data_IF_298303249148
#
_entry.id   IF_298303249148
#
_cell.length_a   1.000
_cell.length_b   1.000
_cell.length_c   1.000
_cell.angle_alpha   90.00
_cell.angle_beta   90.00
_cell.angle_gamma   90.00
#
_symmetry.space_group_name_H-M   'P 1'
#
loop_
_entity.id
_entity.type
_entity.pdbx_description
1 polymer ?
#
# COMPACT_ATOMS: atom_id res chain seq x y z
N UNK A 1 78.90 73.09 -7.52
CA UNK A 1 80.26 72.20 -6.95
C UNK A 1 79.20 71.33 -6.44
N UNK A 2 79.80 70.11 -6.62
CA UNK A 2 80.80 69.69 -7.61
C UNK A 2 80.13 67.95 -7.60
N UNK A 3 80.45 68.10 -8.83
CA UNK A 3 80.77 66.23 -9.33
C UNK A 3 80.82 65.26 -8.60
N UNK A 4 80.27 63.94 -7.91
CA UNK A 4 80.20 62.39 -9.33
C UNK A 4 81.02 61.55 -8.91
N UNK A 5 80.61 60.78 -8.78
CA UNK A 5 81.02 59.13 -9.17
C UNK A 5 80.42 57.85 -8.64
N UNK A 6 79.63 57.40 -9.63
CA UNK A 6 80.06 56.45 -10.05
C UNK A 6 80.43 54.43 -9.51
N UNK A 7 79.49 53.78 -9.90
CA UNK A 7 79.78 52.32 -9.85
C UNK A 7 79.20 51.89 -8.19
N UNK A 8 78.63 50.71 -8.04
CA UNK A 8 78.44 49.75 -9.41
C UNK A 8 77.23 48.95 -8.33
N UNK A 9 75.98 48.45 -10.00
CA UNK A 9 75.16 47.65 -9.20
C UNK A 9 75.70 46.17 -10.17
N UNK A 10 76.16 45.48 -8.71
CA UNK A 10 75.88 43.75 -9.15
C UNK A 10 75.21 43.08 -8.51
N UNK A 11 74.03 42.47 -9.27
CA UNK A 11 73.04 41.55 -8.69
C UNK A 11 73.36 40.37 -8.05
N UNK A 12 72.24 40.36 -6.94
CA UNK A 12 72.43 39.00 -6.58
C UNK A 12 71.09 38.98 -5.27
N UNK A 13 69.35 39.00 -5.97
CA UNK A 13 68.04 38.08 -5.68
C UNK A 13 67.75 37.92 -4.74
N UNK A 14 66.73 38.31 -4.54
CA UNK A 14 65.56 38.46 -3.75
C UNK A 14 64.62 37.16 -3.73
N UNK A 15 65.67 35.49 -3.31
CA UNK A 15 64.66 34.96 -3.15
C UNK A 15 64.87 34.09 -1.85
N UNK A 16 64.56 34.68 -0.45
CA UNK A 16 64.48 34.17 0.75
C UNK A 16 63.86 35.17 1.61
N UNK A 17 62.63 35.13 1.27
CA UNK A 17 61.83 36.28 2.06
C UNK A 17 60.06 35.19 1.50
N UNK A 18 59.84 34.05 1.77
CA UNK A 18 58.67 33.33 1.89
C UNK A 18 59.16 31.93 3.04
N UNK A 19 59.32 32.53 4.55
CA UNK A 19 59.41 31.46 5.04
C UNK A 19 59.28 30.86 6.70
N UNK A 20 58.64 32.37 6.73
CA UNK A 20 58.18 33.21 8.06
C UNK A 20 56.61 33.50 8.58
N UNK A 21 55.55 32.77 7.77
CA UNK A 21 54.44 32.94 7.90
C UNK A 21 53.57 31.53 7.78
N UNK A 22 53.81 30.33 8.20
CA UNK A 22 53.50 29.32 8.36
C UNK A 22 53.43 28.12 9.13
N UNK A 23 53.75 28.83 10.33
CA UNK A 23 53.21 27.83 11.12
C UNK A 23 52.91 28.37 12.98
N UNK A 24 51.40 28.59 11.76
CA UNK A 24 50.17 28.38 13.66
C UNK A 24 48.98 28.30 12.49
N UNK A 25 49.10 27.09 11.70
CA UNK A 25 47.85 26.38 11.34
C UNK A 25 47.95 24.94 12.00
N UNK A 26 47.06 24.35 12.50
CA UNK A 26 46.95 23.03 13.52
C UNK A 26 46.84 22.66 14.91
N UNK A 27 45.73 23.67 15.22
CA UNK A 27 44.96 22.93 16.42
C UNK A 27 43.46 23.38 16.61
N UNK A 28 42.83 23.01 15.50
CA UNK A 28 41.25 23.36 15.82
C UNK A 28 41.48 21.90 16.42
N UNK A 29 41.37 21.87 17.81
CA UNK A 29 40.95 21.07 18.76
C UNK A 29 39.30 20.79 19.15
N UNK A 30 38.88 19.73 17.81
CA UNK A 30 37.51 19.21 17.97
C UNK A 30 37.29 18.68 19.29
N UNK A 31 36.76 19.86 20.37
CA UNK A 31 36.29 19.45 21.52
C UNK A 31 34.94 18.60 21.02
N UNK A 32 34.98 16.83 21.59
CA UNK A 32 33.93 16.40 21.08
C UNK A 32 33.36 16.28 22.42
N UNK A 33 32.03 17.28 22.40
CA UNK A 33 31.57 17.51 23.61
C UNK A 33 30.43 15.77 24.22
N UNK A 34 30.80 15.18 24.43
CA UNK A 34 30.88 13.71 25.02
C UNK A 34 29.64 14.43 26.04
N UNK A 35 28.04 13.89 25.63
CA UNK A 35 27.14 13.83 26.58
C UNK A 35 27.49 13.24 27.93
N UNK A 36 27.16 14.09 28.75
CA UNK A 36 26.98 12.85 30.08
C UNK A 36 26.33 12.52 30.54
N UNK A 37 27.05 10.81 31.01
CA UNK A 37 26.35 9.76 30.93
C UNK A 37 25.92 9.48 32.64
N UNK A 38 24.55 8.94 32.95
CA UNK A 38 24.33 8.89 33.92
C UNK A 38 23.58 7.72 33.91
N UNK A 39 24.12 6.97 35.10
CA UNK A 39 23.14 5.62 35.32
C UNK A 39 22.38 5.54 36.67
N UNK A 40 21.33 5.12 36.52
CA UNK A 40 20.42 5.15 37.60
C UNK A 40 20.06 3.75 38.12
N UNK A 41 20.76 3.74 39.35
CA UNK A 41 21.68 2.78 40.35
C UNK A 41 20.39 2.68 41.44
N UNK A 42 19.46 3.88 41.38
CA UNK A 42 18.33 3.89 42.56
C UNK A 42 18.85 3.60 44.11
N UNK A 43 19.95 4.11 44.39
CA UNK A 43 20.76 4.17 45.34
C UNK A 43 20.71 5.37 46.66
N UNK A 44 19.58 6.37 46.21
CA UNK A 44 19.25 7.89 46.82
C UNK A 44 17.83 7.44 47.97
N UNK A 45 17.58 8.12 48.65
CA UNK A 45 16.44 8.32 49.33
C UNK A 45 15.16 8.32 49.11
N UNK A 46 14.87 8.95 47.59
CA UNK A 46 13.59 8.70 47.23
C UNK A 46 13.60 8.29 45.75
N UNK A 47 12.62 8.62 44.95
CA UNK A 47 12.79 8.34 43.63
C UNK A 47 13.05 9.23 42.52
N UNK A 48 13.55 10.16 43.21
CA UNK A 48 13.36 11.50 42.27
C UNK A 48 14.65 11.73 40.84
N UNK A 49 14.61 12.36 39.99
CA UNK A 49 15.61 12.20 39.01
C UNK A 49 17.00 13.26 39.98
N UNK A 50 15.96 14.30 40.64
CA UNK A 50 16.93 15.40 41.03
C UNK A 50 18.09 14.35 41.93
N UNK A 51 17.57 13.21 42.73
CA UNK A 51 18.75 12.41 44.10
C UNK A 51 19.69 12.53 43.35
N UNK A 52 20.86 13.06 43.70
CA UNK A 52 22.45 12.63 43.85
C UNK A 52 22.41 11.10 43.56
N UNK A 53 22.36 10.43 44.84
CA UNK A 53 22.65 9.05 45.00
C UNK A 53 21.54 8.57 44.31
N UNK A 54 20.77 8.69 43.39
CA UNK A 54 20.20 7.46 42.64
C UNK A 54 20.86 7.16 41.59
N UNK A 55 21.92 8.08 40.88
CA UNK A 55 22.76 7.87 39.96
C UNK A 55 24.31 7.38 40.01
N UNK A 56 24.76 6.62 38.88
CA UNK A 56 26.46 6.75 38.69
C UNK A 56 26.87 7.21 37.80
N UNK A 57 27.58 7.86 37.91
CA UNK A 57 28.05 9.18 39.06
C UNK A 57 27.51 9.29 40.01
N UNK A 58 27.67 9.24 41.41
CA UNK A 58 26.78 10.17 42.43
C UNK A 58 26.74 11.55 42.27
N UNK A 59 25.69 11.86 41.29
CA UNK A 59 25.34 13.15 40.78
C UNK A 59 24.12 13.37 40.07
N UNK A 60 23.09 13.84 40.24
CA UNK A 60 22.03 14.06 39.56
C UNK A 60 22.18 14.67 37.81
N UNK A 61 21.88 14.27 36.98
CA UNK A 61 21.85 15.18 35.67
C UNK A 61 21.52 16.67 35.60
N UNK A 62 22.01 17.21 35.15
CA UNK A 62 21.89 18.83 35.19
C UNK A 62 20.76 19.17 34.26
N UNK A 63 19.90 19.51 34.76
CA UNK A 63 18.49 19.83 34.06
C UNK A 63 19.17 20.86 32.34
N UNK A 64 18.47 20.46 31.24
CA UNK A 64 18.90 21.00 30.13
C UNK A 64 20.20 20.53 29.57
N UNK A 65 21.29 19.93 30.51
CA UNK A 65 22.31 19.39 29.64
C UNK A 65 22.34 18.51 28.50
N UNK A 66 21.18 17.52 27.85
CA UNK A 66 21.23 16.97 27.21
C UNK A 66 21.80 15.31 27.41
N UNK A 67 22.07 14.84 28.70
CA UNK A 67 22.36 14.13 29.28
C UNK A 67 21.86 12.79 28.33
N UNK A 68 23.03 11.52 28.59
CA UNK A 68 22.52 10.59 28.04
C UNK A 68 22.20 9.36 29.41
N UNK A 69 20.80 9.23 29.66
CA UNK A 69 20.20 8.48 30.70
C UNK A 69 20.32 7.26 30.72
N UNK A 70 20.50 6.31 31.39
CA UNK A 70 20.71 4.75 31.58
C UNK A 70 19.90 4.39 32.62
N UNK A 71 18.94 3.72 32.71
CA UNK A 71 18.12 2.86 33.63
C UNK A 71 18.80 1.32 33.65
N UNK A 72 19.11 1.16 34.69
CA UNK A 72 19.17 -0.26 35.12
C UNK A 72 19.34 -1.02 36.26
N UNK A 73 19.54 -2.21 36.53
CA UNK A 73 19.08 -2.70 37.75
C UNK A 73 17.23 -2.89 38.38
N UNK A 74 17.66 -3.45 39.65
CA UNK A 74 15.51 -3.61 39.47
C UNK A 74 15.42 -2.39 40.92
N UNK A 75 16.45 -1.69 41.54
CA UNK A 75 15.69 -0.72 42.41
C UNK A 75 15.04 0.49 41.75
N UNK A 76 14.09 1.44 42.94
CA UNK A 76 13.62 1.77 42.58
C UNK A 76 12.77 2.00 41.09
N UNK A 77 11.69 1.24 41.02
CA UNK A 77 11.64 1.10 39.47
C UNK A 77 10.64 1.95 39.01
N UNK A 78 10.36 3.16 39.84
CA UNK A 78 9.50 4.20 39.37
C UNK A 78 10.12 5.81 39.57
N UNK A 79 11.01 5.80 38.67
CA UNK A 79 11.66 7.01 38.88
C UNK A 79 10.57 8.37 38.25
N UNK A 80 10.90 9.39 39.29
CA UNK A 80 10.08 10.85 38.97
C UNK A 80 11.02 11.54 38.50
N UNK A 81 10.29 12.38 37.51
CA UNK A 81 10.31 13.42 36.66
C UNK A 81 9.12 14.90 37.08
N UNK A 82 10.47 15.02 38.09
CA UNK A 82 9.53 16.27 39.10
C UNK A 82 9.33 17.52 39.01
N UNK A 83 9.82 17.54 37.70
CA UNK A 83 9.67 19.04 36.37
C UNK A 83 9.99 18.41 35.29
N UNK A 84 9.74 19.43 34.48
CA UNK A 84 9.81 18.74 33.08
C UNK A 84 11.76 18.90 32.79
N UNK A 85 12.02 17.39 32.22
CA UNK A 85 13.65 17.26 32.09
C UNK A 85 13.96 17.07 30.94
N UNK A 86 14.87 18.14 30.19
CA UNK A 86 15.76 17.70 28.73
C UNK A 86 16.87 16.90 28.55
N UNK A 87 16.82 15.70 28.15
CA UNK A 87 17.96 14.71 28.13
C UNK A 87 18.27 14.48 26.47
N UNK A 88 19.37 14.07 26.28
CA UNK A 88 19.78 13.61 25.26
C UNK A 88 19.51 12.14 24.70
N UNK A 89 18.95 11.14 25.42
CA UNK A 89 18.58 10.00 25.25
C UNK A 89 17.94 9.11 26.83
N UNK A 90 17.25 8.18 26.55
CA UNK A 90 16.76 7.25 27.62
C UNK A 90 17.27 5.75 26.88
N UNK A 91 18.01 5.01 27.74
CA UNK A 91 18.49 3.73 27.91
C UNK A 91 18.41 2.95 28.73
N UNK A 92 17.53 1.34 28.39
CA UNK A 92 17.46 0.65 29.26
C UNK A 92 18.41 -0.82 29.52
N UNK A 93 19.09 -0.80 30.05
CA UNK A 93 20.35 -1.28 30.06
C UNK A 93 19.69 -3.30 30.51
N UNK A 94 19.63 -3.84 29.41
CA UNK A 94 20.26 -5.53 29.67
C UNK A 94 19.73 -6.14 30.87
N UNK A 95 20.10 -5.63 31.82
CA UNK A 95 19.73 -5.98 33.49
C UNK A 95 18.86 -5.14 34.03
N UNK A 96 18.30 -4.20 33.33
CA UNK A 96 17.11 -2.79 33.97
C UNK A 96 15.87 -4.24 34.34
N UNK A 97 15.07 -3.85 35.44
CA UNK A 97 14.01 -4.29 35.66
C UNK A 97 13.23 -3.62 34.92
N UNK A 98 11.74 -4.15 35.64
CA UNK A 98 10.36 -3.09 34.48
C UNK A 98 10.64 -1.65 35.25
N UNK A 99 11.14 -0.87 34.21
CA UNK A 99 10.83 0.65 34.80
C UNK A 99 9.33 1.35 34.43
N UNK A 100 8.62 2.13 35.08
CA UNK A 100 7.89 3.10 34.58
C UNK A 100 8.01 4.53 35.25
N UNK A 101 8.64 4.93 34.38
CA UNK A 101 8.97 6.34 34.22
C UNK A 101 7.75 7.23 34.60
N UNK A 102 7.89 8.29 35.72
CA UNK A 102 6.10 9.06 35.84
C UNK A 102 6.58 10.22 36.24
N UNK A 103 5.27 11.28 36.13
CA UNK A 103 5.65 12.79 36.50
C UNK A 103 5.47 14.18 35.20
N UNK A 104 6.15 14.81 35.54
CA UNK A 104 6.32 15.76 34.60
C UNK A 104 7.01 15.36 32.93
N UNK A 105 7.23 16.41 31.94
CA UNK A 105 7.34 16.37 30.79
C UNK A 105 8.73 15.88 30.46
N UNK A 106 9.25 14.63 29.70
CA UNK A 106 10.54 14.71 29.21
C UNK A 106 10.55 14.99 28.00
N UNK A 107 11.42 15.94 27.48
CA UNK A 107 12.00 16.92 26.40
C UNK A 107 13.30 15.55 25.74
N UNK A 108 13.42 14.72 24.50
CA UNK A 108 14.14 14.28 24.44
C UNK A 108 15.08 14.87 23.17
N UNK A 109 16.27 15.18 22.96
CA UNK A 109 17.11 15.07 21.68
C UNK A 109 17.25 14.20 21.18
N UNK A 110 18.92 14.07 20.60
CA UNK A 110 18.88 13.45 19.30
C UNK A 110 19.38 11.61 19.49
N UNK A 111 19.82 11.71 20.90
CA UNK A 111 19.90 10.18 20.71
C UNK A 111 18.69 8.49 21.54
N UNK A 112 17.29 9.41 21.54
CA UNK A 112 16.18 8.41 21.35
C UNK A 112 15.89 7.98 22.43
N UNK A 113 15.42 6.97 22.20
CA UNK A 113 14.83 5.75 23.11
C UNK A 113 14.94 4.07 22.80
N UNK A 114 15.73 3.63 23.94
CA UNK A 114 16.20 1.85 23.75
C UNK A 114 16.18 1.46 24.74
N UNK A 115 15.58 0.41 24.41
CA UNK A 115 15.08 -0.79 25.70
C UNK A 115 16.22 -2.15 24.98
N UNK A 116 17.09 -2.22 25.76
CA UNK A 116 17.89 -3.43 25.33
C UNK A 116 17.47 -4.49 26.92
N UNK A 117 16.64 -4.32 27.38
CA UNK A 117 15.67 -5.43 28.94
C UNK A 117 14.84 -6.15 27.78
N UNK A 118 14.58 -7.70 28.36
CA UNK A 118 13.27 -8.18 27.84
C UNK A 118 12.38 -7.87 28.62
N UNK A 119 12.51 -6.72 29.48
CA UNK A 119 10.94 -6.63 30.52
C UNK A 119 10.45 -5.04 29.52
N UNK A 120 9.17 -5.03 29.85
CA UNK A 120 8.93 -3.99 28.98
C UNK A 120 8.56 -2.52 30.00
N UNK A 121 9.41 -1.57 29.27
CA UNK A 121 9.35 -0.78 29.72
C UNK A 121 8.56 0.68 29.63
N UNK A 122 8.17 1.41 30.70
CA UNK A 122 6.87 2.13 30.30
C UNK A 122 7.11 3.72 30.74
N UNK A 123 7.24 4.65 30.01
CA UNK A 123 6.96 5.88 30.12
C UNK A 123 5.72 6.02 30.21
N UNK A 124 5.32 6.62 31.38
CA UNK A 124 3.94 7.00 31.76
C UNK A 124 4.84 8.88 32.36
N UNK A 125 4.92 9.52 31.30
CA UNK A 125 5.63 11.50 31.35
C UNK A 125 4.92 11.35 30.00
N UNK A 126 4.67 12.86 29.89
CA UNK A 126 4.50 13.88 28.64
C UNK A 126 5.80 13.79 27.82
N UNK A 127 5.63 13.50 26.19
CA UNK A 127 6.76 13.31 25.48
C UNK A 127 7.08 14.49 25.15
N UNK A 128 7.97 15.35 25.00
CA UNK A 128 8.48 16.22 23.30
C UNK A 128 9.68 15.60 22.90
N UNK A 129 9.43 15.97 21.81
CA UNK A 129 11.05 15.68 20.78
C UNK A 129 11.62 16.89 20.48
N UNK A 130 12.92 17.17 21.10
CA UNK A 130 13.81 18.53 20.27
C UNK A 130 14.91 18.00 19.05
N UNK A 131 14.59 17.11 18.70
CA UNK A 131 15.89 16.59 17.05
C UNK A 131 14.85 14.96 16.89
N UNK A 132 15.75 15.09 15.46
CA UNK A 132 15.27 13.76 14.93
C UNK A 132 15.70 12.70 15.92
N UNK A 133 15.07 11.56 15.65
CA UNK A 133 15.48 10.45 16.76
C UNK A 133 14.81 9.18 16.57
N UNK A 134 15.41 7.93 17.09
CA UNK A 134 14.68 6.67 16.93
C UNK A 134 14.56 6.01 18.13
N UNK A 135 13.27 5.35 18.22
CA UNK A 135 12.53 4.66 19.30
C UNK A 135 13.21 2.99 19.58
N UNK A 136 14.34 2.39 20.12
CA UNK A 136 14.20 0.91 19.74
C UNK A 136 14.21 0.01 20.57
N UNK A 137 12.73 -0.56 20.43
CA UNK A 137 12.17 -1.73 21.09
C UNK A 137 13.24 -3.01 20.64
N UNK A 138 14.63 -2.96 20.92
CA UNK A 138 15.82 -3.96 20.83
C UNK A 138 15.54 -5.35 21.51
N UNK A 139 14.70 -5.81 22.42
CA UNK A 139 14.78 -6.82 23.38
C UNK A 139 13.48 -7.09 23.82
N UNK A 140 12.70 -5.76 25.13
CA UNK A 140 11.79 -6.06 25.25
C UNK A 140 10.61 -4.74 24.70
N UNK A 141 9.16 -4.54 25.17
CA UNK A 141 8.26 -3.24 24.80
C UNK A 141 8.59 -2.07 25.12
N UNK A 142 8.72 -1.09 24.37
CA UNK A 142 8.47 0.43 25.28
C UNK A 142 6.74 0.44 25.03
N UNK A 143 6.66 1.17 26.31
CA UNK A 143 5.40 1.32 26.04
C UNK A 143 5.20 3.11 26.48
N UNK A 144 4.34 3.79 25.64
CA UNK A 144 4.28 5.76 25.82
C UNK A 144 2.89 5.78 26.15
N UNK A 145 2.16 5.93 27.84
CA UNK A 145 0.98 6.27 27.77
C UNK A 145 0.38 7.74 27.71
N UNK A 146 1.21 9.06 28.43
CA UNK A 146 0.88 10.27 27.71
C UNK A 146 0.95 10.95 26.44
N UNK A 147 0.46 12.09 26.38
CA UNK A 147 0.42 12.81 25.43
C UNK A 147 1.98 12.78 24.66
N UNK A 148 2.16 13.02 23.10
CA UNK A 148 3.48 12.75 22.49
C UNK A 148 3.44 14.07 21.68
N UNK A 149 4.36 14.88 21.68
CA UNK A 149 4.68 16.51 21.01
C UNK A 149 6.15 15.68 20.16
N UNK A 150 5.86 15.62 18.73
CA UNK A 150 6.84 15.60 18.02
C UNK A 150 7.63 16.39 17.91
N UNK A 151 7.48 17.80 18.11
CA UNK A 151 8.05 18.85 17.91
C UNK A 151 8.68 19.49 16.16
N UNK A 152 7.87 19.07 15.27
CA UNK A 152 7.92 18.72 14.28
C UNK A 152 9.02 18.12 13.56
N UNK A 153 9.64 16.88 14.36
CA UNK A 153 10.91 16.16 13.85
C UNK A 153 10.42 14.82 13.49
N UNK A 154 11.53 14.27 12.68
CA UNK A 154 11.26 12.72 12.15
C UNK A 154 11.52 11.98 13.83
N UNK A 155 10.31 11.22 13.96
CA UNK A 155 10.28 9.70 14.82
C UNK A 155 10.30 8.73 14.02
N UNK A 156 11.41 7.69 14.27
CA UNK A 156 11.51 6.45 13.59
C UNK A 156 11.13 5.47 14.62
N UNK A 157 9.97 4.66 15.17
CA UNK A 157 10.26 3.69 15.95
C UNK A 157 10.78 2.01 15.31
N UNK A 158 11.45 1.50 15.58
CA UNK A 158 12.16 0.17 15.55
C UNK A 158 12.06 -0.62 15.96
N UNK A 159 13.23 -1.81 16.32
CA UNK A 159 13.31 -3.00 16.91
C UNK A 159 12.29 -4.25 16.11
N UNK A 160 12.51 -5.30 17.20
CA UNK A 160 11.98 -6.74 16.70
C UNK A 160 10.67 -6.53 18.16
N UNK A 161 10.43 -5.61 18.91
CA UNK A 161 9.41 -5.90 20.13
C UNK A 161 8.84 -4.93 19.68
N UNK A 162 7.71 -4.88 20.29
CA UNK A 162 6.28 -3.64 20.56
C UNK A 162 6.72 -2.73 21.19
N UNK A 163 6.32 -1.31 20.22
CA UNK A 163 6.27 -0.30 20.71
C UNK A 163 4.93 0.44 20.77
N UNK A 164 4.34 0.83 22.02
CA UNK A 164 3.00 0.86 21.89
C UNK A 164 3.00 2.53 22.63
N UNK A 165 2.52 3.56 21.81
CA UNK A 165 1.97 5.05 22.35
C UNK A 165 0.28 5.39 22.23
N UNK A 166 0.25 5.08 23.78
CA UNK A 166 -1.34 5.32 24.03
C UNK A 166 -1.66 6.77 23.99
N UNK A 167 -1.38 7.64 24.53
CA UNK A 167 -1.64 8.97 24.14
C UNK A 167 -2.07 9.61 22.95
N UNK A 168 -2.42 11.14 22.98
CA UNK A 168 -2.28 11.60 21.39
C UNK A 168 -0.90 11.86 20.65
N UNK A 169 -0.64 11.68 19.76
CA UNK A 169 0.83 11.86 19.00
C UNK A 169 0.12 12.85 18.11
N UNK A 170 0.94 14.16 18.33
CA UNK A 170 0.73 15.36 17.67
C UNK A 170 2.32 15.91 16.91
N UNK A 171 2.20 16.43 16.17
CA UNK A 171 3.67 17.16 15.37
C UNK A 171 5.04 16.68 15.07
N UNK A 172 4.56 15.80 14.41
CA UNK A 172 5.06 14.99 13.82
C UNK A 172 5.82 15.13 12.74
N UNK A 173 6.85 15.83 11.91
CA UNK A 173 7.43 16.03 10.67
C UNK A 173 6.88 14.51 10.27
N UNK A 174 7.94 13.59 10.44
CA UNK A 174 7.64 12.00 9.39
C UNK A 174 7.63 11.21 10.65
N UNK A 175 6.42 10.22 10.63
CA UNK A 175 6.47 9.05 11.25
C UNK A 175 7.21 7.90 10.35
N UNK A 176 8.49 7.08 10.83
CA UNK A 176 8.81 6.01 10.47
C UNK A 176 8.66 4.57 10.94
N UNK A 177 7.88 4.00 11.07
CA UNK A 177 7.49 2.72 11.04
C UNK A 177 8.69 1.46 10.68
N UNK A 178 8.78 1.02 11.69
CA UNK A 178 10.28 0.03 10.90
C UNK A 178 10.63 -1.23 11.66
N UNK A 179 11.33 -2.28 10.96
CA UNK A 179 11.59 -3.31 11.93
C UNK A 179 10.32 -4.39 12.08
N UNK A 180 10.47 -5.59 13.16
CA UNK A 180 9.48 -6.53 12.49
C UNK A 180 9.08 -6.82 14.32
N UNK A 181 8.84 -5.96 15.20
CA UNK A 181 7.83 -5.32 16.45
C UNK A 181 7.02 -4.80 15.89
N UNK A 182 5.57 -5.12 16.55
CA UNK A 182 4.01 -4.31 16.26
C UNK A 182 4.65 -2.93 17.05
N UNK A 183 3.55 -2.15 16.34
CA UNK A 183 3.18 -0.74 16.48
C UNK A 183 1.78 -0.69 16.59
N UNK A 184 1.80 0.18 18.25
CA UNK A 184 0.26 0.52 18.43
C UNK A 184 0.13 2.34 18.61
N UNK A 185 -0.42 2.97 18.19
CA UNK A 185 -1.43 3.75 18.35
C UNK A 185 -2.70 3.72 18.76
N UNK A 186 -2.67 4.11 20.53
CA UNK A 186 -3.99 3.67 20.86
C UNK A 186 -5.09 5.20 20.49
N UNK A 187 -4.99 6.18 20.02
CA UNK A 187 -5.28 7.00 19.90
C UNK A 187 -5.01 8.66 18.85
N UNK A 188 -5.47 9.17 18.45
CA UNK A 188 -5.42 9.91 17.45
C UNK A 188 -3.83 10.55 17.54
N UNK A 189 -3.19 10.33 15.88
CA UNK A 189 -1.94 10.20 15.59
C UNK A 189 -2.13 11.84 14.50
N UNK A 190 -1.12 12.61 14.72
CA UNK A 190 -1.18 13.45 13.60
C UNK A 190 0.27 13.76 13.13
N UNK A 191 0.62 13.41 11.99
CA UNK A 191 1.99 13.68 11.16
C UNK A 191 1.93 14.49 10.03
N UNK A 192 2.88 15.07 9.06
CA UNK A 192 3.11 15.26 7.69
C UNK A 192 3.44 14.37 6.92
N UNK A 193 3.78 13.24 7.38
CA UNK A 193 4.33 11.64 6.99
C UNK A 193 3.93 10.73 7.44
N UNK A 194 3.93 9.66 7.41
CA UNK A 194 4.07 7.99 7.71
C UNK A 194 4.63 7.41 6.51
N UNK A 195 5.56 6.89 7.14
CA UNK A 195 6.18 5.94 6.26
C UNK A 195 6.21 4.29 6.89
N UNK A 196 5.36 3.25 6.85
CA UNK A 196 5.24 1.99 7.44
C UNK A 196 6.45 0.96 6.22
N UNK A 197 7.30 0.56 6.57
CA UNK A 197 8.37 -0.32 5.93
C UNK A 197 9.00 -1.60 6.78
N UNK A 198 8.59 -1.47 8.28
CA UNK A 198 8.56 -2.82 9.17
C UNK A 198 7.55 -3.67 8.98
N UNK A 199 7.94 -5.07 8.62
CA UNK A 199 7.11 -6.21 9.10
C UNK A 199 5.98 -6.25 9.76
N UNK A 200 6.55 -6.11 10.54
CA UNK A 200 5.50 -5.94 12.30
C UNK A 200 4.23 -5.37 11.79
N UNK A 201 3.42 -5.55 12.72
CA UNK A 201 2.14 -5.12 12.56
C UNK A 201 1.81 -3.96 12.75
N UNK A 202 1.22 -2.55 12.48
CA UNK A 202 0.68 -1.50 12.77
C UNK A 202 -0.50 -0.96 12.91
N UNK A 203 -0.93 -0.43 13.98
CA UNK A 203 -2.35 -0.53 14.24
C UNK A 203 -2.42 0.75 15.00
N UNK A 204 -3.55 1.95 13.91
CA UNK A 204 -3.87 2.79 14.09
C UNK A 204 -5.43 3.27 14.90
N UNK A 205 -5.62 2.93 16.23
CA UNK A 205 -7.17 2.55 17.00
C UNK A 205 -7.66 3.82 16.90
N UNK A 206 -7.33 4.93 16.31
CA UNK A 206 -7.65 6.30 16.77
C UNK A 206 -7.94 6.97 15.39
N UNK A 207 -7.90 8.08 15.65
CA UNK A 207 -8.16 8.89 14.04
C UNK A 207 -6.39 9.42 13.51
N UNK A 208 -5.78 8.59 11.93
CA UNK A 208 -4.50 9.16 11.87
C UNK A 208 -4.82 10.47 10.97
N UNK A 209 -4.31 11.61 11.12
CA UNK A 209 -4.61 12.97 10.46
C UNK A 209 -2.81 12.84 9.58
N UNK A 210 -2.91 12.84 8.43
CA UNK A 210 -1.94 12.44 7.59
C UNK A 210 -1.33 13.99 6.39
N UNK A 211 -0.79 14.00 5.80
CA UNK A 211 0.12 14.68 4.81
C UNK A 211 -0.45 13.33 3.68
N UNK A 212 0.85 12.40 3.78
CA UNK A 212 0.71 11.29 3.07
C UNK A 212 1.13 10.15 3.60
N UNK A 213 0.17 9.24 3.81
CA UNK A 213 0.61 8.08 3.82
C UNK A 213 1.20 7.12 2.94
N UNK A 214 2.25 6.31 3.54
CA UNK A 214 3.12 5.59 2.93
C UNK A 214 3.38 4.06 3.28
N UNK A 215 3.08 3.02 2.71
CA UNK A 215 3.36 1.33 3.03
C UNK A 215 3.89 0.96 2.50
N UNK A 216 4.84 -0.30 2.30
CA UNK A 216 4.88 -1.19 1.46
C UNK A 216 5.43 -2.68 2.53
N UNK A 217 5.43 -2.88 3.73
CA UNK A 217 5.43 -3.88 4.02
C UNK A 217 4.08 -3.83 5.25
N UNK A 218 4.27 -5.25 6.07
CA UNK A 218 3.57 -5.74 7.12
C UNK A 218 2.41 -5.61 6.85
N UNK A 219 1.30 -5.90 8.24
CA UNK A 219 0.01 -6.05 8.24
C UNK A 219 -0.40 -4.52 8.88
N UNK A 220 -1.22 -3.75 8.49
CA UNK A 220 -1.43 -2.72 8.90
C UNK A 220 -2.90 -2.21 9.19
N UNK A 221 -3.33 -1.87 10.32
CA UNK A 221 -4.89 -1.54 10.57
C UNK A 221 -5.20 -0.62 10.92
N UNK A 222 -6.34 0.16 10.69
CA UNK A 222 -6.83 1.60 10.51
C UNK A 222 -8.16 1.86 10.61
N UNK A 223 -8.37 2.63 11.98
CA UNK A 223 -9.41 2.72 12.23
C UNK A 223 -10.25 3.91 11.67
N UNK A 224 -9.45 4.88 11.20
CA UNK A 224 -9.76 6.30 10.81
C UNK A 224 -8.61 6.86 10.01
N UNK A 225 -8.46 7.13 8.71
CA UNK A 225 -7.54 7.97 8.26
C UNK A 225 -7.93 9.22 7.20
N UNK A 226 -7.52 10.07 7.49
CA UNK A 226 -7.39 11.63 6.60
C UNK A 226 -6.41 11.46 6.25
N UNK A 227 -5.71 11.42 5.08
CA UNK A 227 -4.66 11.68 4.28
C UNK A 227 -5.10 12.71 3.12
N UNK A 228 -4.86 14.07 3.29
CA UNK A 228 -4.45 14.90 2.40
C UNK A 228 -3.76 14.86 1.90
N UNK A 229 -3.13 14.37 1.33
CA UNK A 229 -1.52 14.25 -0.12
C UNK A 229 -1.21 13.16 -0.28
N UNK A 230 -2.53 11.70 0.05
CA UNK A 230 -2.48 10.45 -0.86
C UNK A 230 -2.03 9.98 0.03
N UNK A 231 -2.30 8.60 -0.25
CA UNK A 231 -2.51 7.33 0.33
C UNK A 231 -1.35 6.33 -1.17
N UNK A 232 -0.16 5.42 -0.42
CA UNK A 232 0.73 4.75 -1.53
C UNK A 232 0.75 3.34 -0.83
N UNK A 233 0.21 2.56 -1.04
CA UNK A 233 0.41 0.89 -0.47
C UNK A 233 1.22 0.13 -1.67
N UNK A 234 2.33 -0.52 -1.33
CA UNK A 234 3.36 -1.01 -2.27
C UNK A 234 4.04 -1.95 -1.50
N UNK A 235 4.69 -2.99 -1.93
CA UNK A 235 5.96 -4.27 -1.80
C UNK A 235 4.63 -4.76 -1.33
N UNK A 236 4.56 -5.50 -0.13
CA UNK A 236 3.85 -6.48 0.38
C UNK A 236 2.97 -6.68 1.20
N UNK A 237 3.03 -4.92 1.80
CA UNK A 237 1.83 -4.49 2.69
C UNK A 237 0.44 -5.51 2.80
N UNK A 238 0.03 -5.25 3.48
CA UNK A 238 -1.28 -5.17 3.74
C UNK A 238 -2.40 -4.18 4.51
N UNK A 239 -3.22 -4.24 3.83
CA UNK A 239 -4.18 -3.27 4.96
C UNK A 239 -5.40 -2.88 5.16
N UNK A 240 -5.68 -2.82 6.53
CA UNK A 240 -7.15 -2.65 6.64
C UNK A 240 -7.67 -1.60 6.96
N UNK A 241 -8.60 -0.99 6.39
CA UNK A 241 -9.47 0.57 6.58
C UNK A 241 -10.75 0.10 7.54
N UNK A 242 -10.84 0.12 8.49
CA UNK A 242 -12.32 -0.73 9.37
C UNK A 242 -13.07 0.75 9.26
N UNK A 243 -12.60 1.99 9.37
CA UNK A 243 -13.83 2.67 9.05
C UNK A 243 -13.14 3.77 8.46
N UNK A 244 -13.46 5.26 7.66
CA UNK A 244 -13.57 5.90 7.66
C UNK A 244 -12.22 6.33 7.25
N UNK A 245 -11.67 6.34 5.49
CA UNK A 245 -10.43 6.81 4.84
C UNK A 245 -10.99 7.93 3.43
N UNK A 246 -9.72 9.22 4.15
CA UNK A 246 -9.57 10.52 2.96
C UNK A 246 -8.36 9.78 2.28
N UNK A 247 -8.20 9.49 0.97
CA UNK A 247 -6.98 9.67 0.18
C UNK A 247 -7.11 11.20 -0.56
N UNK A 248 -7.67 12.33 -0.13
CA UNK A 248 -7.28 13.83 -0.79
C UNK A 248 -7.45 13.59 -2.42
N UNK A 249 -7.10 15.21 -2.72
CA UNK A 249 -7.02 15.34 -4.31
C UNK A 249 -6.30 14.42 -5.35
N UNK A 250 -4.79 13.76 -4.64
CA UNK A 250 -3.90 12.88 -4.99
C UNK A 250 -4.10 11.26 -5.06
N UNK A 251 -5.19 11.12 -4.36
CA UNK A 251 -5.42 9.81 -4.58
C UNK A 251 -4.74 8.63 -4.07
N UNK A 252 -5.37 7.43 -4.14
CA UNK A 252 -4.75 6.40 -3.46
C UNK A 252 -3.72 5.35 -4.49
N UNK A 253 -3.18 5.14 -4.39
CA UNK A 253 -2.13 4.17 -5.09
C UNK A 253 -1.34 2.82 -4.62
N UNK A 254 -2.26 1.90 -5.07
CA UNK A 254 -2.38 0.48 -4.76
C UNK A 254 -1.71 -0.36 -5.41
N UNK A 255 -0.01 -0.30 -5.30
CA UNK A 255 0.70 -0.87 -5.77
C UNK A 255 1.04 -2.28 -5.70
N UNK A 256 0.64 -2.75 -4.12
CA UNK A 256 0.82 -3.97 -3.35
C UNK A 256 0.69 -5.13 -3.60
N UNK A 257 1.36 -5.97 -3.48
CA UNK A 257 1.22 -7.79 -3.36
C UNK A 257 0.23 -7.68 -2.81
N UNK A 258 0.21 -7.28 -1.65
CA UNK A 258 -0.60 -7.70 -0.40
C UNK A 258 -2.27 -7.40 -0.52
N UNK A 259 -2.85 -8.02 0.39
CA UNK A 259 -4.29 -7.30 0.64
C UNK A 259 -4.94 -5.79 0.85
N UNK A 260 -5.59 -5.26 0.40
CA UNK A 260 -6.34 -4.12 0.65
C UNK A 260 -7.80 -4.43 1.20
N UNK A 261 -8.03 -3.59 2.56
CA UNK A 261 -10.08 -4.21 2.75
C UNK A 261 -10.04 -2.81 3.08
N UNK A 262 -10.86 -1.92 1.97
CA UNK A 262 -12.07 -1.10 2.56
C UNK A 262 -13.32 -1.68 3.31
N UNK A 263 -13.61 -1.18 4.61
CA UNK A 263 -14.60 -1.55 4.96
C UNK A 263 -15.91 -0.15 5.64
N UNK A 264 -15.18 0.66 5.55
CA UNK A 264 -15.90 1.76 5.48
C UNK A 264 -16.01 3.31 4.34
N UNK A 265 -16.63 4.48 4.77
CA UNK A 265 -16.88 5.29 4.04
C UNK A 265 -15.54 5.50 3.34
N UNK A 266 -15.36 5.89 1.59
CA UNK A 266 -13.93 6.42 1.26
C UNK A 266 -14.07 7.52 0.36
N UNK A 267 -13.55 8.38 0.21
CA UNK A 267 -13.41 10.13 0.06
C UNK A 267 -12.03 10.41 -0.70
N UNK A 268 -12.09 10.02 -1.66
CA UNK A 268 -10.99 9.67 -2.47
C UNK A 268 -10.57 10.93 -4.17
N UNK A 269 -9.51 11.43 -4.55
CA UNK A 269 -9.59 12.21 -5.60
C UNK A 269 -9.33 10.87 -7.10
N UNK A 270 -8.94 10.27 -6.44
CA UNK A 270 -8.88 8.57 -7.12
C UNK A 270 -8.43 7.65 -6.73
N UNK A 271 -8.54 6.45 -7.45
CA UNK A 271 -7.95 4.82 -6.95
C UNK A 271 -7.61 4.58 -7.91
N UNK A 272 -5.85 3.76 -7.59
CA UNK A 272 -5.76 3.53 -9.10
C UNK A 272 -4.40 2.21 -8.40
N UNK A 273 -5.03 0.84 -8.76
CA UNK A 273 -4.42 -0.33 -8.26
C UNK A 273 -3.38 -1.01 -9.85
N UNK A 274 -2.22 -1.24 -9.01
CA UNK A 274 -1.46 -1.52 -9.52
C UNK A 274 -0.43 -2.71 -9.53
N UNK A 275 -0.61 -3.01 -8.30
CA UNK A 275 -0.10 -4.40 -7.36
C UNK A 275 -0.93 -5.53 -8.11
N UNK A 276 -0.05 -6.74 -7.87
CA UNK A 276 -0.90 -8.14 -7.54
C UNK A 276 -1.84 -8.34 -7.34
N UNK A 277 -1.91 -8.23 -5.73
CA UNK A 277 -2.85 -8.41 -4.69
C UNK A 277 -4.95 -8.03 -4.90
N UNK A 278 -4.95 -8.17 -3.84
CA UNK A 278 -6.28 -8.04 -3.55
C UNK A 278 -7.01 -6.85 -3.15
N UNK A 279 -7.37 -6.11 -3.73
CA UNK A 279 -7.80 -4.98 -3.21
C UNK A 279 -9.59 -5.17 -3.02
N UNK A 280 -10.82 -4.97 -1.47
CA UNK A 280 -11.63 -5.21 -1.43
C UNK A 280 -12.56 -4.07 -0.39
N UNK A 281 -13.60 -3.11 -1.44
CA UNK A 281 -14.70 -2.58 -1.27
C UNK A 281 -15.72 -3.29 -0.81
N UNK A 282 -15.96 -3.09 0.59
CA UNK A 282 -17.25 -3.59 1.33
C UNK A 282 -17.87 -3.19 2.18
N UNK A 283 -18.97 -2.88 2.96
CA UNK A 283 -19.53 -2.57 4.15
C UNK A 283 -20.25 -1.78 3.42
N UNK A 284 -20.88 -0.46 4.33
CA UNK A 284 -21.99 -0.22 4.23
C UNK A 284 -21.81 1.72 4.36
N UNK A 285 -20.33 2.11 4.37
CA UNK A 285 -20.22 3.22 4.48
C UNK A 285 -20.13 4.49 2.91
N UNK A 286 -20.12 5.78 3.03
CA UNK A 286 -20.56 6.69 1.55
C UNK A 286 -19.44 6.35 0.78
N UNK A 287 -19.70 6.60 -0.50
CA UNK A 287 -18.27 6.29 -1.84
C UNK A 287 -18.39 7.64 -2.49
N UNK A 288 -17.28 8.15 -2.12
CA UNK A 288 -17.54 9.59 -2.89
C UNK A 288 -15.43 9.43 -3.27
N UNK A 289 -15.79 8.54 -4.54
CA UNK A 289 -14.34 8.17 -5.09
C UNK A 289 -14.70 9.24 -6.88
N UNK A 290 -13.49 9.82 -7.24
CA UNK A 290 -12.95 10.02 -8.70
C UNK A 290 -12.68 8.73 -9.27
N UNK A 291 -12.50 8.83 -10.34
CA UNK A 291 -12.07 7.63 -11.22
C UNK A 291 -10.99 6.58 -10.70
N UNK A 292 -11.88 5.37 -10.98
CA UNK A 292 -11.16 4.33 -10.15
C UNK A 292 -10.81 2.89 -11.25
N UNK A 293 -9.12 3.11 -11.30
CA UNK A 293 -8.19 2.65 -12.74
C UNK A 293 -7.59 1.29 -12.45
N UNK A 294 -8.09 0.54 -12.87
CA UNK A 294 -7.23 -1.10 -12.37
C UNK A 294 -6.46 -1.62 -13.60
N UNK A 295 -5.15 -1.52 -13.21
CA UNK A 295 -4.05 -1.64 -13.94
C UNK A 295 -3.67 -3.23 -13.78
N UNK A 296 -3.77 -3.75 -12.83
CA UNK A 296 -3.17 -5.12 -12.44
C UNK A 296 -4.10 -5.84 -11.26
N UNK A 297 -4.01 -7.24 -10.55
CA UNK A 297 -4.50 -7.51 -9.55
C UNK A 297 -5.76 -7.50 -9.80
N UNK A 298 -6.73 -7.68 -8.39
CA UNK A 298 -8.27 -7.79 -8.36
C UNK A 298 -8.73 -6.92 -7.52
N UNK A 299 -9.51 -6.08 -8.03
CA UNK A 299 -10.78 -5.27 -7.61
C UNK A 299 -11.86 -5.93 -6.96
N UNK A 300 -12.29 -5.88 -5.65
CA UNK A 300 -13.60 -6.86 -5.59
C UNK A 300 -14.62 -5.63 -4.70
N UNK A 301 -15.72 -6.02 -5.52
CA UNK A 301 -17.11 -4.91 -5.34
C UNK A 301 -18.07 -5.63 -4.47
N UNK A 302 -17.91 -5.37 -2.99
CA UNK A 302 -18.85 -5.87 -2.03
C UNK A 302 -19.71 -5.01 -1.13
N UNK A 303 -19.96 -3.89 -1.72
CA UNK A 303 -20.35 -3.22 -0.99
C UNK A 303 -22.25 -3.09 -0.61
N UNK A 304 -22.48 -2.49 0.38
CA UNK A 304 -23.95 -2.57 0.22
C UNK A 304 -24.60 -0.98 -0.33
N UNK A 305 -24.80 -1.01 -1.69
CA UNK A 305 -25.01 0.12 -2.40
C UNK A 305 -23.99 0.10 -3.79
N UNK A 306 -23.96 1.00 -3.91
CA UNK A 306 -22.84 1.45 -5.10
C UNK A 306 -21.24 1.41 -4.42
N UNK A 307 -20.46 0.90 -4.68
CA UNK A 307 -18.31 0.89 -4.50
C UNK A 307 -18.01 1.99 -5.38
N UNK A 308 -18.56 2.24 -6.49
CA UNK A 308 -17.50 3.13 -7.17
C UNK A 308 -18.78 4.40 -7.86
N UNK A 309 -18.44 5.29 -7.31
CA UNK A 309 -19.53 6.56 -7.98
C UNK A 309 -18.90 7.09 -8.68
N UNK A 310 -17.55 6.80 -9.56
CA UNK A 310 -17.26 7.22 -10.44
C UNK A 310 -17.00 6.39 -12.02
N UNK A 311 -16.35 6.97 -13.02
CA UNK A 311 -15.70 5.93 -13.76
C UNK A 311 -14.68 5.19 -13.03
N UNK A 312 -15.23 3.73 -14.00
CA UNK A 312 -13.93 2.54 -13.78
C UNK A 312 -13.33 2.31 -15.18
N UNK A 313 -11.76 2.24 -14.91
CA UNK A 313 -11.20 1.53 -16.45
C UNK A 313 -10.54 0.40 -15.53
N UNK A 314 -10.60 -0.44 -16.60
CA UNK A 314 -9.87 -1.66 -16.27
C UNK A 314 -9.08 -2.23 -17.44
N UNK A 315 -7.29 -2.39 -17.06
CA UNK A 315 -6.40 -2.45 -17.94
C UNK A 315 -5.66 -4.26 -18.41
N UNK A 316 -4.79 -4.10 -18.79
CA UNK A 316 -3.85 -5.87 -19.03
C UNK A 316 -3.56 -5.94 -17.77
N UNK A 317 -4.54 -6.82 -17.11
CA UNK A 317 -3.59 -7.82 -16.12
C UNK A 317 -4.87 -7.43 -14.83
N UNK A 318 -6.04 -6.69 -14.99
CA UNK A 318 -6.66 -5.87 -14.06
C UNK A 318 -7.80 -7.05 -13.91
N UNK A 319 -8.27 -7.49 -12.94
CA UNK A 319 -9.53 -8.13 -12.99
C UNK A 319 -10.76 -7.72 -12.21
N UNK A 320 -12.03 -7.15 -12.02
CA UNK A 320 -12.75 -6.54 -11.68
C UNK A 320 -14.05 -7.83 -11.41
N UNK A 321 -14.11 -7.85 -9.54
CA UNK A 321 -15.26 -8.84 -9.18
C UNK A 321 -15.97 -7.74 -8.63
N UNK A 322 -17.68 -8.64 -9.27
CA UNK A 322 -18.92 -7.86 -8.45
C UNK A 322 -19.33 -9.18 -7.45
N UNK A 323 -19.43 -8.55 -6.27
CA UNK A 323 -20.16 -9.54 -4.87
C UNK A 323 -21.31 -9.03 -4.91
N UNK A 324 -22.05 -7.61 -4.99
CA UNK A 324 -23.12 -7.56 -4.77
C UNK A 324 -24.02 -7.06 -6.50
N UNK A 325 -25.01 -6.68 -6.90
CA UNK A 325 -25.81 -5.77 -7.40
C UNK A 325 -25.53 -4.44 -7.49
N UNK A 326 -25.25 -4.22 -8.65
CA UNK A 326 -25.19 -2.27 -8.74
C UNK A 326 -24.45 -1.58 -8.07
N UNK A 327 -22.90 -2.54 -8.23
CA UNK A 327 -21.92 -1.72 -7.09
C UNK A 327 -21.05 -0.20 -8.07
N UNK A 328 -21.93 -0.29 -9.12
CA UNK A 328 -21.27 1.11 -10.26
C UNK A 328 -22.87 1.77 -10.48
N UNK A 329 -22.55 2.60 -10.14
CA UNK A 329 -24.12 3.45 -10.63
C UNK A 329 -24.42 3.67 -11.89
N UNK A 330 -25.60 3.62 -12.69
CA UNK A 330 -26.38 3.89 -13.56
C UNK A 330 -25.91 5.09 -14.71
N UNK A 331 -25.80 5.92 -14.18
CA UNK A 331 -24.94 7.23 -14.56
C UNK A 331 -23.42 7.06 -15.19
N UNK A 332 -22.68 5.60 -14.39
CA UNK A 332 -21.34 5.79 -15.12
C UNK A 332 -20.65 5.18 -16.14
N UNK A 333 -19.95 5.07 -16.20
CA UNK A 333 -19.28 4.65 -17.50
C UNK A 333 -17.72 3.22 -16.99
N UNK A 334 -18.22 2.24 -17.59
CA UNK A 334 -16.92 1.35 -17.64
C UNK A 334 -16.27 1.22 -18.67
N UNK A 335 -14.74 1.21 -18.75
CA UNK A 335 -13.90 1.19 -19.76
C UNK A 335 -13.41 -0.14 -19.25
N UNK A 336 -13.34 -0.96 -20.27
CA UNK A 336 -11.89 -2.37 -20.72
C UNK A 336 -11.34 -2.27 -21.76
N UNK A 337 -10.02 -2.47 -21.23
CA UNK A 337 -8.79 -2.02 -22.39
C UNK A 337 -8.37 -3.51 -22.43
N UNK A 338 -7.65 -3.51 -23.43
CA UNK A 338 -6.94 -5.11 -24.04
C UNK A 338 -6.66 -5.98 -22.72
N UNK A 339 -6.77 -7.28 -22.64
CA UNK A 339 -6.05 -8.13 -21.30
C UNK A 339 -6.96 -7.59 -19.59
N UNK A 340 -8.53 -7.01 -20.27
CA UNK A 340 -9.17 -6.78 -18.82
C UNK A 340 -10.22 -7.80 -18.75
N UNK A 341 -10.14 -7.99 -17.41
CA UNK A 341 -11.40 -8.87 -17.10
C UNK A 341 -12.34 -8.22 -16.25
N UNK A 342 -14.19 -8.53 -16.29
CA UNK A 342 -15.12 -8.08 -15.63
C UNK A 342 -15.68 -9.21 -15.24
N UNK A 343 -15.87 -9.88 -13.91
CA UNK A 343 -16.65 -10.64 -13.47
C UNK A 343 -17.74 -10.35 -12.45
N UNK A 344 -18.89 -10.85 -13.11
CA UNK A 344 -20.22 -10.17 -12.91
C UNK A 344 -20.65 -11.44 -11.41
N UNK A 345 -19.67 -12.54 -11.09
CA UNK A 345 -19.67 -12.98 -9.97
C UNK A 345 -21.31 -13.68 -9.19
N UNK A 346 -22.34 -14.05 -10.45
CA UNK A 346 -23.66 -14.08 -9.86
C UNK A 346 -24.54 -12.73 -9.40
N UNK A 347 -23.81 -11.22 -9.83
CA UNK A 347 -24.50 -10.29 -9.70
C UNK A 347 -24.78 -9.64 -10.76
N UNK A 348 -26.10 -8.73 -11.14
CA UNK A 348 -26.29 -7.91 -11.75
C UNK A 348 -26.45 -6.28 -11.55
N UNK A 349 -25.16 -5.92 -12.65
CA UNK A 349 -24.99 -4.56 -12.64
C UNK A 349 -25.79 -4.11 -14.22
N UNK A 350 -25.76 -2.72 -13.57
CA UNK A 350 -26.98 -1.73 -14.18
C UNK A 350 -25.69 -0.17 -14.72
N UNK A 351 -25.41 0.07 -15.90
CA UNK A 351 -24.51 1.44 -16.12
C UNK A 351 -24.79 1.83 -17.23
N UNK A 352 -24.62 3.59 -17.41
CA UNK A 352 -24.91 4.01 -18.70
C UNK A 352 -24.03 3.57 -19.65
N UNK A 353 -22.47 3.41 -19.44
CA UNK A 353 -21.91 3.19 -20.72
C UNK A 353 -20.78 2.29 -20.61
N UNK A 354 -20.53 1.43 -21.51
CA UNK A 354 -19.65 0.47 -21.95
C UNK A 354 -18.63 0.64 -22.76
N UNK A 355 -17.22 1.30 -22.52
CA UNK A 355 -16.29 0.95 -23.82
C UNK A 355 -15.55 -0.35 -23.80
N UNK A 356 -15.41 -0.74 -24.59
CA UNK A 356 -14.62 -1.54 -25.09
C UNK A 356 -13.03 -1.24 -26.05
N UNK A 357 -11.95 -1.16 -25.66
CA UNK A 357 -10.62 -0.63 -26.43
C UNK A 357 -9.96 -1.76 -26.97
N UNK A 358 -10.26 -3.03 -26.23
CA UNK A 358 -9.47 -3.88 -26.47
C UNK A 358 -9.90 -5.59 -26.32
N UNK A 359 -9.05 -6.06 -26.31
CA UNK A 359 -9.34 -7.36 -26.42
C UNK A 359 -10.00 -8.22 -24.88
N UNK A 360 -10.83 -8.51 -24.34
CA UNK A 360 -11.43 -8.76 -22.59
C UNK A 360 -12.56 -9.62 -22.73
N UNK A 361 -12.13 -9.97 -21.50
CA UNK A 361 -13.06 -11.12 -20.82
C UNK A 361 -14.26 -10.48 -20.08
N UNK A 362 -15.52 -10.88 -20.40
CA UNK A 362 -16.88 -10.82 -19.57
C UNK A 362 -16.78 -12.46 -19.00
N UNK A 363 -17.20 -12.13 -17.50
CA UNK A 363 -17.73 -13.86 -17.17
C UNK A 363 -18.53 -13.70 -16.32
N UNK A 364 -19.67 -14.39 -16.33
CA UNK A 364 -21.10 -14.51 -15.79
C UNK A 364 -21.10 -15.05 -14.88
N UNK A 365 -20.31 -15.44 -14.50
CA UNK A 365 -20.23 -16.69 -12.72
C UNK A 365 -21.33 -17.88 -13.62
N UNK A 366 -21.53 -18.66 -12.64
CA UNK A 366 -22.35 -19.86 -12.42
C UNK A 366 -23.29 -19.82 -12.04
N UNK A 367 -24.23 -18.73 -11.71
CA UNK A 367 -25.52 -18.18 -10.74
C UNK A 367 -26.25 -17.70 -11.58
N UNK A 368 -25.98 -17.15 -13.10
CA UNK A 368 -26.66 -16.48 -13.86
C UNK A 368 -26.40 -15.16 -13.36
N UNK A 369 -25.70 -13.95 -14.30
CA UNK A 369 -25.44 -12.52 -14.21
C UNK A 369 -26.41 -11.84 -15.17
N UNK A 370 -25.95 -10.42 -14.88
CA UNK A 370 -26.70 -9.51 -16.22
C UNK A 370 -26.04 -8.36 -15.94
N UNK A 371 -25.22 -8.34 -17.38
CA UNK A 371 -25.24 -6.63 -17.55
C UNK A 371 -26.04 -5.93 -18.37
N UNK A 372 -26.30 -4.97 -17.75
CA UNK A 372 -27.50 -4.06 -18.23
C UNK A 372 -26.68 -2.55 -18.61
N UNK A 373 -27.17 -2.15 -19.80
CA UNK A 373 -26.46 -0.85 -20.34
C UNK A 373 -27.67 0.25 -20.34
N UNK A 374 -28.30 1.15 -19.54
CA UNK A 374 -29.12 1.88 -19.79
C UNK A 374 -29.42 2.49 -21.05
N UNK A 375 -30.78 2.55 -21.56
CA UNK A 375 -31.18 3.00 -22.71
C UNK A 375 -30.81 4.21 -23.50
N UNK A 376 -30.85 5.08 -22.66
CA UNK A 376 -30.01 6.61 -22.55
C UNK A 376 -28.68 6.18 -23.12
N UNK A 377 -27.60 5.19 -22.61
CA UNK A 377 -26.42 4.77 -22.40
C UNK A 377 -25.65 4.15 -23.72
N UNK A 378 -24.58 4.41 -23.74
CA UNK A 378 -24.04 4.15 -25.13
C UNK A 378 -23.04 2.63 -25.06
N UNK A 379 -23.37 2.18 -25.46
CA UNK A 379 -22.13 0.73 -25.97
C UNK A 379 -20.78 1.06 -27.30
N UNK A 380 -19.46 1.31 -26.92
CA UNK A 380 -18.51 1.60 -27.90
C UNK A 380 -17.77 0.68 -27.86
N UNK A 381 -17.15 -0.01 -29.18
CA UNK A 381 -16.73 -0.96 -29.04
C UNK A 381 -15.61 -0.96 -29.94
N UNK A 382 -14.11 -1.02 -29.78
CA UNK A 382 -13.21 -0.94 -30.87
C UNK A 382 -13.65 -1.88 -32.21
N UNK A 383 -13.01 -1.35 -33.53
CA UNK A 383 -13.05 -2.25 -34.07
C UNK A 383 -11.45 -3.03 -34.30
N UNK A 384 -11.61 -4.48 -34.21
CA UNK A 384 -11.04 -5.89 -35.11
C UNK A 384 -10.70 -6.56 -33.57
N UNK A 385 -11.13 -6.05 -32.74
CA UNK A 385 -11.53 -6.60 -31.14
C UNK A 385 -12.12 -7.90 -30.73
N UNK A 386 -11.63 -8.50 -30.12
CA UNK A 386 -12.31 -10.07 -29.37
C UNK A 386 -13.22 -9.84 -28.21
N UNK A 387 -14.25 -10.15 -27.72
CA UNK A 387 -14.93 -9.89 -26.50
C UNK A 387 -15.04 -11.58 -26.35
N UNK A 388 -14.32 -12.15 -25.23
CA UNK A 388 -14.56 -13.18 -24.83
C UNK A 388 -15.63 -13.25 -23.61
N UNK A 389 -16.62 -14.23 -24.06
CA UNK A 389 -17.71 -13.93 -22.77
C UNK A 389 -17.64 -15.76 -22.26
N UNK A 390 -17.39 -15.83 -20.70
CA UNK A 390 -17.81 -17.10 -20.32
C UNK A 390 -18.55 -17.39 -19.02
N UNK A 391 -18.98 -18.68 -18.96
CA UNK A 391 -20.26 -18.75 -18.05
C UNK A 391 -21.19 -18.44 -18.39
N UNK A 392 -21.61 -18.26 -19.78
CA UNK A 392 -23.05 -18.11 -20.34
C UNK A 392 -23.96 -18.95 -20.30
N UNK A 393 -24.90 -18.50 -20.05
CA UNK A 393 -26.28 -19.44 -19.77
C UNK A 393 -27.80 -18.71 -19.89
N UNK A 394 -28.22 -19.53 -21.04
CA UNK A 394 -29.40 -19.28 -21.83
C UNK A 394 -30.31 -19.34 -20.86
N UNK A 395 -30.58 -19.76 -20.40
CA UNK A 395 -31.89 -19.53 -19.27
C UNK A 395 -31.26 -18.69 -18.20
N UNK A 396 -30.74 -17.89 -18.42
CA UNK A 396 -30.64 -16.75 -16.75
C UNK A 396 -30.26 -15.47 -17.54
N UNK A 397 -29.98 -14.86 -18.32
CA UNK A 397 -30.35 -14.14 -19.45
C UNK A 397 -29.23 -13.06 -19.38
N UNK A 398 -27.97 -13.43 -19.88
CA UNK A 398 -26.83 -12.98 -19.54
C UNK A 398 -26.61 -11.26 -19.94
N UNK A 399 -26.47 -10.68 -21.24
CA UNK A 399 -26.24 -9.52 -21.35
C UNK A 399 -27.16 -8.80 -22.33
N UNK A 400 -27.85 -7.61 -21.54
CA UNK A 400 -29.32 -6.79 -22.20
C UNK A 400 -28.13 -5.54 -22.04
N UNK A 401 -27.99 -5.54 -23.62
CA UNK A 401 -28.12 -3.98 -24.16
C UNK A 401 -29.74 -3.71 -24.62
N UNK A 402 -29.79 -2.43 -24.03
CA UNK A 402 -30.96 -1.81 -24.44
C UNK A 402 -31.18 -0.73 -25.94
N UNK A 403 -29.83 -0.79 -26.16
CA UNK A 403 -29.07 -0.13 -27.41
C UNK A 403 -28.39 -0.87 -28.85
N UNK A 404 -28.31 -0.97 -29.76
CA UNK A 404 -27.50 -1.35 -30.91
C UNK A 404 -26.49 -0.25 -30.51
N UNK A 405 -25.00 -1.25 -30.94
CA UNK A 405 -23.65 -1.05 -30.36
C UNK A 405 -23.16 -0.12 -31.68
N UNK A 406 -24.36 0.09 -32.68
CA UNK A 406 -24.18 0.96 -34.19
C UNK A 406 -23.86 -0.66 -34.98
N UNK A 407 -22.82 -0.41 -35.10
CA UNK A 407 -22.25 -0.96 -36.51
C UNK A 407 -22.30 -2.76 -35.67
N UNK A 408 -22.70 -3.88 -36.05
CA UNK A 408 -22.56 -5.07 -35.12
C UNK A 408 -21.47 -5.73 -35.02
N UNK A 409 -21.34 -6.09 -33.73
CA UNK A 409 -19.42 -6.71 -33.15
C UNK A 409 -19.25 -8.15 -33.58
N UNK A 410 -18.70 -8.40 -34.48
CA UNK A 410 -18.56 -9.71 -35.26
C UNK A 410 -17.61 -10.50 -34.54
N UNK A 411 -16.76 -10.07 -33.75
CA UNK A 411 -15.92 -10.91 -32.80
C UNK A 411 -16.29 -10.95 -31.49
N UNK A 412 -17.36 -11.58 -31.06
CA UNK A 412 -17.93 -11.93 -29.56
C UNK A 412 -17.32 -13.84 -29.67
N UNK A 413 -16.90 -14.38 -28.88
CA UNK A 413 -16.49 -15.94 -28.44
C UNK A 413 -16.99 -15.51 -27.45
N UNK A 414 -17.65 -17.53 -27.28
CA UNK A 414 -18.01 -17.78 -25.89
C UNK A 414 -17.20 -19.13 -25.58
N UNK A 415 -16.51 -18.75 -24.60
CA UNK A 415 -15.67 -20.34 -24.06
C UNK A 415 -16.07 -20.50 -22.91
N UNK A 416 -15.65 -21.91 -22.15
CA UNK A 416 -15.82 -22.91 -21.32
C UNK A 416 -14.55 -22.06 -20.35
N UNK A 417 -14.33 -22.90 -19.17
CA UNK A 417 -13.56 -22.17 -18.68
C UNK A 417 -11.82 -23.28 -18.28
N UNK A 418 -11.79 -23.30 -18.98
CA UNK A 418 -11.03 -23.84 -20.19
C UNK A 418 -10.26 -22.95 -21.31
N UNK A 419 -10.72 -21.97 -21.63
CA UNK A 419 -10.51 -21.16 -22.64
C UNK A 419 -11.08 -21.76 -24.21
N UNK A 420 -11.66 -23.23 -24.45
CA UNK A 420 -12.10 -23.45 -25.45
C UNK A 420 -13.33 -22.84 -26.19
N UNK A 421 -13.47 -22.29 -27.00
CA UNK A 421 -14.39 -21.45 -28.33
C UNK A 421 -15.06 -22.47 -28.78
N UNK A 422 -16.62 -22.53 -28.05
CA UNK A 422 -17.74 -23.14 -28.50
C UNK A 422 -18.51 -23.03 -29.41
N UNK A 423 -18.79 -21.09 -29.13
CA UNK A 423 -19.34 -20.72 -29.87
C UNK A 423 -19.02 -19.08 -30.30
N UNK A 424 -19.59 -18.30 -31.52
CA UNK A 424 -19.32 -17.15 -31.81
C UNK A 424 -20.34 -16.38 -31.74
N UNK A 425 -20.64 -15.25 -31.39
CA UNK A 425 -21.85 -14.29 -31.48
C UNK A 425 -21.23 -13.55 -32.15
N UNK A 426 -22.81 -12.49 -32.59
CA UNK A 426 -22.86 -11.10 -33.36
C UNK A 426 -23.24 -10.25 -32.34
N UNK A 427 -22.82 -8.97 -31.92
CA UNK A 427 -24.14 -7.98 -30.97
C UNK A 427 -24.90 -7.28 -32.42
N UNK A 428 -25.72 -7.26 -32.43
CA UNK A 428 -26.39 -6.04 -33.55
C UNK A 428 -27.60 -5.29 -32.40
N UNK A 429 -27.07 -5.39 -31.16
CA UNK A 429 -28.52 -4.73 -30.16
C UNK A 429 -29.55 -5.95 -29.66
N UNK A 430 -30.10 -5.52 -28.39
CA UNK A 430 -30.71 -6.59 -28.20
C UNK A 430 -29.72 -7.08 -27.10
N UNK A 431 -30.36 -8.84 -27.14
CA UNK A 431 -29.94 -10.04 -26.22
C UNK A 431 -28.62 -10.48 -27.12
N UNK A 432 -27.22 -10.47 -25.92
CA UNK A 432 -25.80 -11.15 -26.88
C UNK A 432 -26.30 -12.57 -26.79
N UNK A 433 -26.75 -13.68 -27.76
CA UNK A 433 -26.57 -14.77 -27.84
C UNK A 433 -25.55 -15.51 -28.74
N UNK A 434 -25.09 -16.84 -28.40
CA UNK A 434 -24.03 -17.58 -29.30
C UNK A 434 -24.93 -17.51 -30.33
N UNK A 435 -23.96 -17.47 -31.32
CA UNK A 435 -24.66 -18.13 -32.83
C UNK A 435 -24.37 -19.98 -32.64
N UNK A 436 -25.11 -20.35 -34.35
CA UNK A 436 -25.44 -21.95 -33.95
C UNK A 436 -23.99 -22.39 -33.59
N UNK A 437 -23.68 -23.35 -32.80
CA UNK A 437 -22.59 -24.13 -32.10
C UNK A 437 -21.75 -24.81 -33.20
N UNK A 438 -20.66 -24.39 -33.13
CA UNK A 438 -19.71 -24.46 -34.04
C UNK A 438 -19.12 -26.11 -34.08
N UNK A 439 -19.38 -26.82 -35.30
CA UNK A 439 -19.93 -28.40 -34.50
C UNK A 439 -18.57 -28.73 -34.37
N UNK A 440 -18.20 -29.90 -33.66
CA UNK A 440 -16.57 -30.31 -33.31
C UNK A 440 -15.94 -31.17 -34.14
N UNK A 441 -14.41 -31.38 -33.92
CA UNK A 441 -13.86 -31.71 -35.11
C UNK A 441 -14.32 -32.93 -35.66
N UNK A 442 -15.13 -34.02 -34.16
CA UNK A 442 -14.88 -35.19 -34.73
C UNK A 442 -16.23 -34.90 -35.78
N UNK A 443 -17.09 -34.50 -35.33
CA UNK A 443 -18.60 -34.29 -35.86
C UNK A 443 -18.20 -34.45 -37.67
N UNK A 444 -16.94 -33.27 -37.88
CA UNK A 444 -16.79 -33.38 -39.46
C UNK A 444 -16.21 -34.34 -39.98
N UNK A 445 -15.14 -34.83 -38.54
CA UNK A 445 -14.56 -36.26 -38.51
C UNK A 445 -15.88 -37.34 -39.32
N UNK A 446 -16.62 -37.66 -38.62
CA UNK A 446 -17.76 -39.11 -39.12
C UNK A 446 -18.06 -37.94 -40.28
N UNK A 447 -18.51 -37.32 -40.51
CA UNK A 447 -19.34 -36.91 -41.45
C UNK A 447 -18.09 -37.44 -42.97
N UNK A 448 -16.76 -37.12 -42.96
CA UNK A 448 -15.92 -37.40 -43.76
C UNK A 448 -15.81 -38.69 -43.59
N UNK A 449 -15.65 -39.93 -42.98
CA UNK A 449 -16.25 -41.08 -42.44
C UNK A 449 -16.74 -41.56 -43.10
N UNK A 450 -17.89 -41.34 -42.60
CA UNK A 450 -18.65 -42.13 -43.39
C UNK A 450 -19.34 -41.46 -44.89
N UNK A 451 -18.66 -40.55 -45.37
CA UNK A 451 -18.84 -40.11 -46.58
C UNK A 451 -17.82 -40.87 -47.60
N UNK A 452 -16.39 -41.24 -47.02
CA UNK A 452 -15.44 -41.61 -47.32
C UNK A 452 -16.11 -43.43 -47.64
N UNK A 453 -16.57 -43.95 -46.39
CA UNK A 453 -17.27 -45.39 -46.34
C UNK A 453 -18.33 -45.80 -47.73
N UNK A 454 -19.64 -44.67 -47.64
CA UNK A 454 -20.18 -44.39 -48.70
C UNK A 454 -20.00 -44.88 -50.12
N UNK A 455 -18.92 -44.18 -50.78
CA UNK A 455 -18.31 -43.89 -51.75
C UNK A 455 -17.49 -45.01 -52.38
N UNK A 456 -16.80 -45.96 -51.10
CA UNK A 456 -16.56 -47.09 -51.21
C UNK A 456 -17.64 -48.11 -51.53
N UNK A 457 -18.00 -48.21 -50.79
CA UNK A 457 -19.65 -49.28 -50.71
C UNK A 457 -20.14 -49.28 -52.28
N UNK A 458 -20.46 -47.68 -52.43
CA UNK A 458 -21.07 -47.44 -54.25
C UNK A 458 -19.61 -47.67 -55.32
N UNK A 459 -18.67 -47.65 -54.97
CA UNK A 459 -17.35 -48.23 -55.88
C UNK A 459 -17.46 -49.61 -56.14
N UNK A 460 -17.50 -50.28 -54.91
CA UNK A 460 -17.48 -52.14 -55.12
C UNK A 460 -19.28 -52.34 -55.49
N UNK A 461 -20.10 -51.63 -55.45
CA UNK A 461 -21.76 -52.32 -55.64
C UNK A 461 -21.09 -51.62 -57.38
N UNK A 462 -20.43 -51.06 -57.62
CA UNK A 462 -20.57 -50.47 -59.45
C UNK A 462 -20.06 -51.58 -59.97
N UNK A 463 -18.67 -51.84 -59.10
CA UNK A 463 -17.83 -53.01 -59.90
C UNK A 463 -18.76 -53.93 -60.13
N UNK A 464 -19.42 -54.74 -58.41
CA UNK A 464 -19.69 -55.88 -59.11
C UNK A 464 -21.30 -56.04 -59.91
N UNK A 465 -21.65 -54.90 -60.01
CA UNK A 465 -22.84 -54.70 -61.26
C UNK A 465 -22.11 -54.93 -62.71
N UNK A 466 -20.99 -54.27 -62.74
CA UNK A 466 -20.48 -54.82 -64.49
C UNK A 466 -19.93 -56.04 -64.74
N UNK A 467 -19.73 -56.55 -63.40
CA UNK A 467 -19.06 -58.47 -63.54
C UNK A 467 -20.15 -59.27 -63.52
N UNK A 468 -21.15 -58.83 -63.04
CA UNK A 468 -22.73 -59.23 -63.35
C UNK A 468 -23.39 -58.80 -64.76
N UNK A 469 -23.22 -57.82 -65.47
CA UNK A 469 -23.57 -57.86 -66.94
C UNK A 469 -22.79 -58.58 -67.69
N UNK A 470 -21.46 -58.97 -67.72
CA UNK A 470 -20.43 -59.47 -68.11
C UNK A 470 -20.52 -60.99 -68.01
N UNK A 471 -21.08 -61.47 -67.50
CA UNK A 471 -21.86 -63.10 -67.31
C UNK A 471 -22.91 -63.88 -67.98
N UNK A 472 -23.49 -62.92 -68.88
CA UNK A 472 -24.87 -62.71 -69.63
C UNK A 472 -24.48 -62.58 -71.03
N UNK A 473 -23.35 -62.67 -71.65
CA UNK A 473 -23.20 -62.53 -72.91
C UNK A 473 -22.32 -64.06 -73.06
#
# INVERSE_FOLDING_TARGET
>A
MDLGHIFSMRRISYHTMRAAALLAMGLLVVINLQSATYTWDGGGSNNNLSTAGNWNPDGAPAQGAGADLIFAGSTRLSPAVEWGWTVKSLSFNSTAGAFTLTGGQFTIGTGGVTNNSTRTQTIQSQIALSANQTWNAAAGAIVSTDNFNGGNNTLTLAGSSAITISGQVSSVATLNLTGSGSRTFGTQTTASTVNITGTGASSFNGQLNVGTLNMSAGTNNFANVQATGGINISGSANANFTGPVTGGSSGMNISSSGNVNFNGSINSGSITLNGSGTTTISGNGSMSTGAVTVNNGTLVLDHNGAAINSTLTVNNGGTVIFGQNNQIPNWQTVTLNEGSTLHLGNTSQTIANLIITGDSVIDFGEGGSQLNVQEWGNISIADGITITIVNWDDSKGDVFAGRNPGTPVVNIQYADNNGNVYATGTWGGGLITPGAPVPEPATYGFIMLGSGIAFFAWRRWQTARKQAQAQHV
#
